data_IF_673569254669
#
_entry.id   IF_673569254669
#
_cell.length_a   1.000
_cell.length_b   1.000
_cell.length_c   1.000
_cell.angle_alpha   90.00
_cell.angle_beta   90.00
_cell.angle_gamma   90.00
#
_symmetry.space_group_name_H-M   'P 1'
#
loop_
_entity.id
_entity.type
_entity.pdbx_description
1 polymer ?
#
# COMPACT_ATOMS: atom_id res chain seq x y z
N UNK A 1 14.41 15.43 2.75
CA UNK A 1 14.75 16.27 3.98
C UNK A 1 13.22 17.29 4.33
N UNK A 2 13.14 18.00 3.61
CA UNK A 2 12.33 18.75 4.15
C UNK A 2 10.71 18.27 4.97
N UNK A 3 10.50 17.24 4.58
CA UNK A 3 9.33 16.40 5.55
C UNK A 3 9.81 15.84 6.35
N UNK A 4 10.74 15.59 6.73
CA UNK A 4 11.75 14.94 7.91
C UNK A 4 11.86 16.25 9.12
N UNK A 5 11.86 17.79 8.57
CA UNK A 5 12.01 18.61 9.60
C UNK A 5 10.85 18.99 9.77
N UNK A 6 9.80 19.23 8.88
CA UNK A 6 7.85 19.49 8.98
C UNK A 6 7.66 18.47 10.09
N UNK A 7 7.65 17.13 10.12
CA UNK A 7 6.89 16.36 10.88
C UNK A 7 7.88 15.57 12.00
N UNK A 8 9.16 16.20 12.64
CA UNK A 8 9.71 15.64 13.63
C UNK A 8 8.92 15.79 14.76
N UNK A 9 9.61 14.51 15.63
CA UNK A 9 8.38 14.59 16.98
C UNK A 9 8.90 15.28 18.28
N UNK A 10 9.73 15.98 18.36
CA UNK A 10 10.46 17.11 18.82
C UNK A 10 9.38 18.33 19.05
N UNK A 11 9.63 18.37 17.95
CA UNK A 11 8.18 19.60 17.57
C UNK A 11 6.76 19.92 18.14
N UNK A 12 6.28 18.58 18.97
CA UNK A 12 4.81 18.18 19.48
C UNK A 12 4.82 19.13 20.84
N UNK A 13 3.82 19.79 20.89
CA UNK A 13 3.93 20.50 22.65
C UNK A 13 2.88 19.39 23.00
N UNK A 14 2.50 18.36 22.82
CA UNK A 14 1.62 17.82 23.44
C UNK A 14 1.70 16.33 23.26
N UNK A 15 1.32 15.49 24.31
CA UNK A 15 1.86 13.79 23.29
C UNK A 15 0.27 13.11 22.54
N UNK A 16 -0.32 13.97 22.10
CA UNK A 16 -1.22 13.78 21.08
C UNK A 16 -0.77 14.28 20.20
N UNK A 17 -0.02 15.14 19.65
CA UNK A 17 1.08 16.29 18.75
C UNK A 17 2.32 14.77 18.39
N UNK A 18 3.05 14.68 19.60
CA UNK A 18 4.26 13.63 19.76
C UNK A 18 3.41 12.60 19.03
N UNK A 19 2.39 11.98 19.54
CA UNK A 19 2.09 10.74 19.01
C UNK A 19 1.84 10.98 17.16
N UNK A 20 1.55 11.62 16.43
CA UNK A 20 0.98 11.86 15.15
C UNK A 20 1.85 12.34 14.47
N UNK A 21 2.70 13.07 15.12
CA UNK A 21 4.09 13.37 14.35
C UNK A 21 5.22 12.01 14.24
N UNK A 22 5.27 11.18 15.32
CA UNK A 22 5.80 10.06 15.23
C UNK A 22 5.36 9.04 14.53
N UNK A 23 3.99 9.15 13.85
CA UNK A 23 3.38 8.17 12.83
C UNK A 23 3.62 8.73 11.53
N UNK A 24 3.87 10.02 11.41
CA UNK A 24 4.25 10.60 10.12
C UNK A 24 5.71 10.43 9.88
N UNK A 25 6.23 10.32 10.52
CA UNK A 25 8.01 10.56 10.08
C UNK A 25 8.49 8.99 10.26
N UNK A 26 7.59 8.22 11.09
CA UNK A 26 8.19 6.48 10.54
C UNK A 26 7.62 6.42 8.79
N UNK A 27 6.44 7.00 8.35
CA UNK A 27 5.91 6.69 7.11
C UNK A 27 6.67 7.70 6.17
N UNK A 28 7.60 8.56 6.07
CA UNK A 28 8.09 9.32 5.79
C UNK A 28 9.37 8.62 5.49
N UNK A 29 10.49 7.93 6.48
CA UNK A 29 11.29 7.29 6.80
C UNK A 29 11.07 5.48 6.20
N UNK A 30 10.23 5.34 6.32
CA UNK A 30 9.67 4.16 5.39
C UNK A 30 9.83 4.41 3.50
N UNK A 31 8.67 5.57 3.41
CA UNK A 31 8.58 6.03 1.86
C UNK A 31 9.97 6.28 1.31
N UNK A 32 11.48 7.12 2.11
CA UNK A 32 12.56 7.12 2.07
C UNK A 32 13.39 5.43 1.41
N UNK A 33 12.96 4.85 2.68
CA UNK A 33 14.06 3.47 2.49
C UNK A 33 13.38 2.67 1.20
N UNK A 34 11.67 2.78 0.59
CA UNK A 34 11.75 2.50 -0.38
C UNK A 34 11.98 2.84 -1.85
N UNK A 35 12.31 4.10 -1.37
CA UNK A 35 12.06 5.00 -2.85
C UNK A 35 10.72 5.37 -3.28
N UNK A 36 10.10 5.63 -2.86
CA UNK A 36 8.84 5.59 -3.32
C UNK A 36 8.45 7.27 -3.19
N UNK A 37 8.48 8.00 -3.86
CA UNK A 37 8.42 8.82 -4.86
C UNK A 37 7.11 9.58 -4.15
N UNK A 38 6.11 8.71 -4.63
CA UNK A 38 4.49 8.82 -4.82
C UNK A 38 4.11 9.22 -3.28
N UNK A 39 4.46 8.35 -2.34
CA UNK A 39 4.33 8.76 -0.89
C UNK A 39 5.16 9.68 0.01
N UNK A 40 5.80 9.94 -0.74
CA UNK A 40 6.56 11.47 0.01
C UNK A 40 6.00 12.44 -0.57
N UNK A 41 5.52 12.47 -1.54
CA UNK A 41 4.82 13.36 -2.67
C UNK A 41 3.33 13.51 -1.71
N UNK A 42 2.68 12.47 -1.53
CA UNK A 42 1.52 13.18 -0.70
C UNK A 42 1.12 13.03 0.62
N UNK A 43 2.73 13.04 0.85
CA UNK A 43 2.97 13.04 2.33
C UNK A 43 3.12 14.62 2.55
N UNK A 44 3.92 15.14 1.63
CA UNK A 44 4.59 16.58 1.74
C UNK A 44 3.25 17.31 1.59
N UNK A 45 1.69 16.75 0.79
CA UNK A 45 0.82 17.74 0.15
C UNK A 45 -0.38 17.69 1.68
N UNK A 46 0.14 16.93 2.99
CA UNK A 46 -0.36 17.18 3.80
C UNK A 46 -0.34 18.50 4.66
N UNK A 47 -1.73 18.86 5.31
CA UNK A 47 -1.38 20.13 5.75
C UNK A 47 -0.39 19.68 7.37
N UNK A 48 0.18 21.11 7.81
CA UNK A 48 1.01 21.41 8.94
C UNK A 48 0.13 20.73 9.58
N UNK A 49 0.53 19.88 11.04
CA UNK A 49 0.17 19.09 12.04
C UNK A 49 -0.27 20.25 13.45
N UNK A 50 0.61 21.30 13.41
CA UNK A 50 -0.08 22.36 14.43
C UNK A 50 -1.14 23.38 13.50
N UNK A 51 -1.45 23.46 12.40
CA UNK A 51 -2.49 23.95 11.84
C UNK A 51 -3.87 23.42 11.93
N UNK A 52 -3.38 22.06 12.12
CA UNK A 52 -5.04 20.87 12.16
C UNK A 52 -5.33 21.37 13.62
N UNK A 53 -4.11 20.97 14.84
CA UNK A 53 -4.48 21.26 15.88
C UNK A 53 -5.23 21.96 16.62
N UNK A 54 -4.51 23.42 16.10
CA UNK A 54 -5.04 24.79 16.26
C UNK A 54 -6.57 25.16 15.95
N UNK A 55 -6.80 24.33 14.62
CA UNK A 55 -8.31 24.15 14.29
C UNK A 55 -9.05 23.15 14.85
N UNK A 56 -8.58 22.23 15.40
CA UNK A 56 -9.67 21.27 16.44
C UNK A 56 -9.84 21.65 17.83
N UNK A 57 -9.06 22.43 18.38
CA UNK A 57 -9.54 23.16 19.77
C UNK A 57 -10.70 24.17 19.28
N UNK A 58 -11.07 24.50 18.71
CA UNK A 58 -12.44 25.32 18.66
C UNK A 58 -12.84 24.68 17.31
N UNK A 59 -13.49 23.52 17.18
CA UNK A 59 -14.59 22.91 16.83
C UNK A 59 -15.35 21.93 17.88
N UNK A 60 -16.69 21.90 16.54
CA UNK A 60 -18.13 21.11 17.95
C UNK A 60 -17.51 19.83 18.30
N UNK A 61 -18.23 19.06 19.23
CA UNK A 61 -17.83 17.61 19.40
C UNK A 61 -18.15 17.03 18.28
N UNK A 62 -18.80 17.01 17.35
CA UNK A 62 -19.31 15.73 16.24
C UNK A 62 -18.21 16.26 15.49
N UNK A 63 -17.95 17.26 14.94
CA UNK A 63 -16.53 17.71 14.46
C UNK A 63 -15.17 16.92 14.76
N UNK A 64 -14.71 16.61 15.47
CA UNK A 64 -13.57 15.85 16.16
C UNK A 64 -14.22 14.58 16.32
N UNK A 65 -14.78 13.97 16.50
CA UNK A 65 -15.02 12.46 16.32
C UNK A 65 -15.05 12.29 14.70
N UNK A 66 -15.65 12.79 13.75
CA UNK A 66 -15.25 12.57 12.34
C UNK A 66 -14.33 12.75 12.06
N UNK A 67 -13.40 13.60 12.66
CA UNK A 67 -11.82 13.91 11.80
C UNK A 67 -10.92 12.75 12.72
N UNK A 68 -11.53 12.07 14.20
CA UNK A 68 -10.92 10.61 15.06
C UNK A 68 -10.99 9.80 13.76
N UNK A 69 -12.90 9.63 12.93
CA UNK A 69 -12.99 8.56 11.85
C UNK A 69 -11.84 8.70 10.88
N UNK A 70 -11.53 9.67 10.25
CA UNK A 70 -10.92 10.16 9.65
C UNK A 70 -9.32 9.16 9.32
N UNK A 71 -9.10 9.43 10.35
CA UNK A 71 -7.70 9.52 10.66
C UNK A 71 -7.48 7.67 11.25
N UNK A 72 -8.68 7.31 11.38
CA UNK A 72 -8.50 5.51 11.60
C UNK A 72 -8.75 5.21 10.51
N UNK A 73 -9.64 5.66 9.47
CA UNK A 73 -10.08 4.83 8.11
C UNK A 73 -8.53 5.33 7.51
N UNK A 74 -7.60 6.36 7.50
CA UNK A 74 -6.21 6.41 6.95
C UNK A 74 -5.00 5.74 7.04
N UNK A 75 -5.14 5.22 8.60
CA UNK A 75 -4.19 4.06 9.29
C UNK A 75 -4.47 3.07 9.27
N UNK A 76 -5.53 2.41 8.77
CA UNK A 76 -6.27 1.36 8.14
C UNK A 76 -5.57 1.36 6.91
N UNK A 77 -6.02 2.27 5.90
CA UNK A 77 -5.54 2.20 4.63
C UNK A 77 -3.88 2.02 4.20
N UNK A 78 -3.43 2.95 5.33
CA UNK A 78 -2.26 2.84 5.11
C UNK A 78 -1.29 1.67 5.56
N UNK A 79 -1.80 0.47 6.81
CA UNK A 79 -1.98 -0.39 6.91
C UNK A 79 -1.84 -1.63 5.69
N UNK A 80 -3.18 -1.70 5.06
CA UNK A 80 -3.20 -2.40 3.93
C UNK A 80 -2.86 -2.09 2.67
N UNK A 81 -2.20 -0.80 2.40
CA UNK A 81 -1.14 -0.89 1.13
C UNK A 81 0.10 -1.72 1.69
N UNK A 82 1.08 -1.44 3.02
CA UNK A 82 1.89 -1.81 3.38
C UNK A 82 2.06 -3.53 3.16
N UNK A 83 0.81 -3.87 3.78
CA UNK A 83 0.76 -5.40 3.40
C UNK A 83 0.59 -5.83 1.83
N UNK A 84 0.15 -5.11 1.08
CA UNK A 84 0.23 -5.34 -0.24
C UNK A 84 1.41 -5.45 -1.18
N UNK A 85 1.88 -4.47 -0.81
CA UNK A 85 3.55 -4.17 -1.02
C UNK A 85 4.62 -5.09 -0.68
N UNK A 86 4.23 -5.45 0.96
CA UNK A 86 4.96 -7.04 1.28
C UNK A 86 4.84 -8.04 0.43
N UNK A 87 3.36 -8.10 0.10
CA UNK A 87 2.85 -9.29 -0.63
C UNK A 87 3.52 -9.45 -2.10
N UNK A 88 3.25 -8.06 -2.56
CA UNK A 88 3.73 -8.08 -3.71
C UNK A 88 5.57 -8.12 -4.27
N UNK A 89 6.50 -7.53 -3.20
CA UNK A 89 7.75 -7.92 -3.07
C UNK A 89 7.89 -9.44 -2.75
N UNK A 90 7.44 -10.05 -2.11
CA UNK A 90 7.34 -11.62 -1.74
C UNK A 90 7.07 -12.46 -2.74
N UNK A 91 5.82 -12.04 -3.79
CA UNK A 91 5.53 -12.57 -5.21
C UNK A 91 6.57 -12.02 -6.19
N UNK A 92 7.10 -11.31 -6.20
CA UNK A 92 7.90 -11.11 -7.79
C UNK A 92 9.20 -11.83 -6.95
N UNK A 93 10.00 -11.44 -5.38
CA UNK A 93 11.48 -12.26 -5.06
C UNK A 93 11.02 -13.59 -5.46
N UNK A 94 10.19 -14.43 -5.34
CA UNK A 94 9.63 -15.70 -5.60
C UNK A 94 9.67 -16.05 -6.84
N UNK A 95 8.95 -15.36 -7.49
CA UNK A 95 9.24 -15.23 -9.32
C UNK A 95 10.34 -15.04 -10.02
N UNK A 96 11.47 -14.41 -9.33
CA UNK A 96 12.74 -14.13 -9.78
C UNK A 96 13.40 -15.05 -9.04
N UNK A 97 13.23 -15.65 -7.81
CA UNK A 97 13.77 -17.06 -7.72
C UNK A 97 13.65 -18.29 -8.65
N UNK A 98 12.51 -18.11 -9.03
CA UNK A 98 12.12 -19.45 -10.03
C UNK A 98 12.77 -19.31 -11.03
N UNK A 99 12.70 -17.81 -11.80
CA UNK A 99 13.14 -17.64 -13.33
C UNK A 99 14.93 -17.99 -13.04
N UNK A 100 15.32 -17.87 -11.93
CA UNK A 100 16.77 -17.64 -11.81
C UNK A 100 17.34 -19.35 -11.75
N UNK A 101 16.23 -20.41 -11.19
CA UNK A 101 16.27 -21.90 -11.99
C UNK A 101 16.49 -22.04 -12.84
N UNK A 102 14.99 -22.01 -13.47
CA UNK A 102 15.04 -21.99 -14.84
C UNK A 102 16.15 -21.84 -15.82
N UNK A 103 16.46 -20.74 -15.71
CA UNK A 103 17.52 -20.17 -16.59
C UNK A 103 18.61 -20.79 -16.30
N UNK A 104 19.24 -21.48 -14.97
CA UNK A 104 20.66 -21.62 -14.67
C UNK A 104 20.35 -23.34 -14.92
N UNK A 105 19.16 -23.56 -15.38
CA UNK A 105 19.23 -25.08 -16.01
C UNK A 105 19.25 -25.41 -17.32
N UNK A 106 19.38 -24.06 -17.78
CA UNK A 106 19.62 -23.94 -19.16
C UNK A 106 18.08 -23.99 -20.04
N UNK A 107 16.76 -24.09 -19.46
CA UNK A 107 15.38 -23.47 -19.68
C UNK A 107 15.48 -21.72 -19.99
N UNK A 108 14.31 -21.82 -20.57
CA UNK A 108 13.91 -20.10 -20.62
C UNK A 108 12.45 -20.01 -20.18
N UNK A 109 13.01 -19.04 -18.96
CA UNK A 109 12.00 -18.57 -18.21
C UNK A 109 10.25 -17.87 -18.77
N UNK A 110 10.99 -17.13 -19.89
CA UNK A 110 9.53 -16.91 -20.26
C UNK A 110 9.07 -17.79 -21.38
N UNK A 111 9.12 -18.94 -21.61
CA UNK A 111 8.90 -20.08 -22.47
C UNK A 111 8.25 -20.82 -21.12
N UNK A 112 8.60 -21.14 -20.20
CA UNK A 112 7.68 -21.77 -18.80
C UNK A 112 6.55 -20.65 -18.49
N UNK A 113 6.89 -19.50 -18.46
CA UNK A 113 5.75 -18.82 -18.45
C UNK A 113 4.56 -18.68 -19.17
N UNK A 114 5.05 -18.54 -20.53
CA UNK A 114 3.87 -18.91 -21.60
C UNK A 114 2.94 -19.91 -21.57
N UNK A 115 3.90 -20.97 -21.15
CA UNK A 115 3.26 -22.16 -21.46
C UNK A 115 2.17 -22.32 -19.94
N UNK A 116 2.34 -22.15 -18.86
CA UNK A 116 1.64 -21.82 -17.48
C UNK A 116 0.53 -20.86 -18.07
N UNK A 117 0.26 -19.73 -18.85
CA UNK A 117 -0.59 -19.04 -18.80
C UNK A 117 -1.46 -19.78 -19.94
N UNK A 118 -0.67 -19.85 -21.22
CA UNK A 118 -1.55 -20.81 -22.19
C UNK A 118 -2.36 -22.15 -21.92
N UNK A 119 -2.03 -22.92 -20.59
CA UNK A 119 -2.82 -23.88 -19.95
C UNK A 119 -4.07 -23.10 -19.18
N UNK A 120 -3.35 -22.31 -18.60
CA UNK A 120 -4.41 -21.88 -17.24
C UNK A 120 -5.60 -20.70 -18.49
N UNK A 121 -5.59 -19.92 -19.95
CA UNK A 121 -6.49 -19.96 -20.30
C UNK A 121 -7.30 -20.82 -21.26
N UNK A 122 -6.57 -22.14 -21.40
CA UNK A 122 -7.18 -23.17 -21.81
C UNK A 122 -7.99 -23.66 -20.53
N UNK A 123 -7.74 -23.55 -19.61
CA UNK A 123 -9.20 -24.35 -18.21
C UNK A 123 -9.98 -23.21 -18.30
N UNK A 124 -9.73 -22.11 -18.23
CA UNK A 124 -10.76 -20.86 -17.90
C UNK A 124 -11.89 -20.91 -19.42
N UNK A 125 -11.16 -21.09 -20.27
CA UNK A 125 -12.30 -20.86 -21.88
C UNK A 125 -13.17 -22.46 -21.46
N UNK A 126 -12.44 -23.84 -21.09
CA UNK A 126 -13.16 -24.80 -20.53
C UNK A 126 -14.24 -24.52 -19.66
N UNK A 127 -14.18 -23.88 -18.32
CA UNK A 127 -15.17 -23.57 -17.24
C UNK A 127 -15.97 -23.06 -17.97
N UNK A 128 -15.70 -21.62 -18.75
CA UNK A 128 -16.69 -20.70 -19.64
C UNK A 128 -17.15 -21.64 -20.23
N UNK A 129 -17.15 -22.26 -21.37
CA UNK A 129 -17.77 -23.56 -22.20
C UNK A 129 -19.15 -24.60 -21.08
N UNK A 130 -18.76 -24.49 -20.21
CA UNK A 130 -19.64 -25.28 -19.68
C UNK A 130 -20.52 -24.75 -18.90
N UNK A 131 -20.26 -23.45 -18.13
CA UNK A 131 -21.45 -22.53 -17.71
C UNK A 131 -22.22 -21.98 -19.08
N UNK A 132 -21.82 -22.12 -20.22
CA UNK A 132 -22.69 -21.88 -20.85
C UNK A 132 -24.24 -22.42 -21.53
N UNK A 133 -23.26 -23.53 -21.51
CA UNK A 133 -24.21 -25.00 -21.72
C UNK A 133 -24.93 -25.16 -20.82
N UNK A 134 -24.47 -24.88 -19.10
CA UNK A 134 -25.24 -25.14 -18.16
C UNK A 134 -26.36 -24.07 -18.33
N UNK A 135 -26.14 -23.28 -18.42
CA UNK A 135 -27.06 -21.56 -18.52
C UNK A 135 -28.06 -21.36 -19.33
N UNK A 136 -27.22 -22.23 -20.64
CA UNK A 136 -28.73 -22.38 -21.98
C UNK A 136 -29.80 -23.53 -22.08
N UNK A 137 -29.46 -24.15 -21.15
CA UNK A 137 -30.27 -25.76 -20.64
C UNK A 137 -31.29 -25.05 -19.37
N UNK A 138 -31.85 -23.97 -19.25
CA UNK A 138 -32.74 -23.36 -18.41
C UNK A 138 -33.68 -22.42 -18.97
#
# INVERSE_FOLDING_TARGET
>A
RELARRFHPDLGGGDGERAYRTSIMAAVNEAYANNDLETLRDLAGEPDPAAILERTASRSAPLRRLQERLHACQRRQRKVVRQLQALRQETSARLWRRAMVVEAGGGHWWEEVARELAAEAARLRADLETWQTESGRQ
#
